data_IF_548649047893
#
_entry.id   IF_548649047893
#
_cell.length_a   1.000
_cell.length_b   1.000
_cell.length_c   1.000
_cell.angle_alpha   90.00
_cell.angle_beta   90.00
_cell.angle_gamma   90.00
#
_symmetry.space_group_name_H-M   'P 1'
#
loop_
_entity.id
_entity.type
_entity.pdbx_description
1 polymer ?
#
# COMPACT_ATOMS: atom_id res chain seq x y z
N UNK A 1 -11.98 -50.28 24.09
CA UNK A 1 -10.90 -50.20 22.24
C UNK A 1 -12.20 -49.64 21.76
N UNK A 2 -12.54 -48.57 20.61
CA UNK A 2 -12.75 -47.93 19.69
C UNK A 2 -14.64 -47.81 20.00
N UNK A 3 -15.48 -46.75 19.47
CA UNK A 3 -16.24 -45.99 18.06
C UNK A 3 -17.49 -45.55 19.59
N UNK A 4 -18.43 -44.58 19.01
CA UNK A 4 -18.29 -43.56 19.03
C UNK A 4 -20.09 -43.74 19.67
N UNK A 5 -20.29 -41.91 20.11
CA UNK A 5 -21.03 -41.79 20.90
C UNK A 5 -21.70 -39.71 20.30
N UNK A 6 -22.63 -39.42 19.78
CA UNK A 6 -23.26 -38.56 18.70
C UNK A 6 -23.44 -37.42 20.64
N UNK A 7 -23.25 -36.20 20.28
CA UNK A 7 -23.46 -35.07 21.29
C UNK A 7 -24.11 -33.81 20.10
N UNK A 8 -25.25 -34.22 20.00
CA UNK A 8 -26.26 -32.74 19.50
C UNK A 8 -26.09 -31.65 20.24
N UNK A 9 -25.88 -30.86 20.22
CA UNK A 9 -26.25 -29.22 20.67
C UNK A 9 -26.99 -28.81 19.87
N UNK A 10 -27.96 -27.94 20.27
CA UNK A 10 -29.20 -27.31 20.12
C UNK A 10 -28.59 -25.75 20.35
N UNK A 11 -28.21 -25.08 19.00
CA UNK A 11 -28.38 -23.73 19.21
C UNK A 11 -30.34 -23.02 18.99
N UNK A 12 -30.31 -21.96 20.79
CA UNK A 12 -31.21 -21.44 20.76
C UNK A 12 -30.88 -20.40 21.48
N UNK A 13 -31.37 -19.13 20.79
CA UNK A 13 -31.42 -18.20 21.62
C UNK A 13 -30.03 -17.33 21.52
N UNK A 14 -30.14 -15.99 20.35
CA UNK A 14 -30.01 -14.11 20.56
C UNK A 14 -30.78 -13.91 19.61
N UNK A 15 -31.76 -14.01 19.19
CA UNK A 15 -32.53 -13.24 18.53
C UNK A 15 -33.52 -12.09 19.23
N UNK A 16 -31.97 -10.36 19.45
CA UNK A 16 -32.41 -9.39 20.36
C UNK A 16 -31.91 -8.78 19.08
N UNK A 17 -31.61 -8.03 18.49
CA UNK A 17 -31.02 -6.95 17.30
C UNK A 17 -30.65 -7.01 16.25
N UNK A 18 -31.69 -7.32 15.42
CA UNK A 18 -32.07 -7.24 14.35
C UNK A 18 -33.13 -5.95 13.65
N UNK A 19 -32.60 -5.00 13.65
CA UNK A 19 -33.08 -3.48 13.39
C UNK A 19 -31.55 -2.94 12.94
N UNK A 20 -31.67 -2.67 11.77
CA UNK A 20 -30.28 -1.79 11.11
C UNK A 20 -28.84 -2.57 10.95
N UNK A 21 -28.75 -3.56 10.56
CA UNK A 21 -27.11 -3.84 9.41
C UNK A 21 -27.44 -4.27 8.26
N UNK A 22 -28.40 -3.53 7.17
CA UNK A 22 -28.51 -3.94 5.78
C UNK A 22 -26.98 -3.67 5.21
N UNK A 23 -25.82 -4.26 5.80
CA UNK A 23 -24.61 -4.22 5.05
C UNK A 23 -23.87 -5.53 5.26
N UNK A 24 -24.21 -6.64 5.93
CA UNK A 24 -23.55 -8.03 5.76
C UNK A 24 -23.99 -9.07 5.32
N UNK A 25 -24.69 -8.60 3.72
CA UNK A 25 -24.92 -9.63 2.77
C UNK A 25 -23.84 -9.24 1.44
N UNK A 26 -22.67 -8.41 1.91
CA UNK A 26 -22.17 -8.46 0.71
C UNK A 26 -20.40 -9.32 1.10
N UNK A 27 -20.74 -9.22 2.52
CA UNK A 27 -19.45 -9.98 3.12
C UNK A 27 -19.18 -11.61 3.18
N UNK A 28 -20.79 -12.00 2.65
CA UNK A 28 -20.93 -13.00 2.67
C UNK A 28 -20.97 -13.59 1.17
N UNK A 29 -21.16 -12.88 0.37
CA UNK A 29 -21.20 -12.78 -1.06
C UNK A 29 -19.88 -13.82 -1.48
N UNK A 30 -18.49 -12.64 -1.09
CA UNK A 30 -16.97 -12.98 -1.44
C UNK A 30 -16.53 -14.40 -0.78
N UNK A 31 -16.62 -14.82 0.16
CA UNK A 31 -17.03 -15.77 1.70
C UNK A 31 -17.65 -17.17 1.02
N UNK A 32 -18.88 -16.90 0.65
CA UNK A 32 -19.43 -17.85 0.37
C UNK A 32 -19.21 -18.34 -0.85
N UNK A 33 -18.22 -17.46 -1.44
CA UNK A 33 -18.20 -18.03 -3.35
C UNK A 33 -16.69 -18.74 -2.93
N UNK A 34 -15.69 -18.79 -2.12
CA UNK A 34 -14.78 -19.40 -1.39
C UNK A 34 -14.73 -21.43 -0.95
N UNK A 35 -15.71 -21.08 -0.36
CA UNK A 35 -16.35 -22.72 0.03
C UNK A 35 -17.10 -23.46 -0.55
N UNK A 36 -18.13 -22.54 -1.35
CA UNK A 36 -19.13 -22.99 -2.35
C UNK A 36 -18.41 -22.52 -3.96
N UNK A 37 -18.56 -24.14 -4.25
CA UNK A 37 -18.47 -24.35 -6.06
C UNK A 37 -19.51 -23.50 -6.90
N UNK A 38 -19.24 -22.66 -6.53
CA UNK A 38 -19.93 -21.52 -7.26
C UNK A 38 -19.48 -20.08 -8.24
N UNK A 39 -19.18 -19.80 -9.82
CA UNK A 39 -18.93 -19.35 -10.44
C UNK A 39 -19.19 -17.80 -9.96
N UNK A 40 -17.80 -17.35 -9.56
CA UNK A 40 -17.99 -15.39 -9.53
C UNK A 40 -17.86 -15.27 -11.02
N UNK A 41 -17.84 -15.80 -12.05
CA UNK A 41 -17.42 -15.61 -13.29
C UNK A 41 -18.62 -16.47 -13.84
N UNK A 42 -19.90 -15.46 -14.50
CA UNK A 42 -20.60 -16.26 -15.24
C UNK A 42 -19.80 -17.19 -16.42
N UNK A 43 -20.34 -18.13 -16.88
CA UNK A 43 -19.36 -19.40 -17.34
C UNK A 43 -18.90 -18.54 -18.90
N UNK A 44 -19.68 -17.42 -19.36
CA UNK A 44 -19.48 -16.98 -20.55
C UNK A 44 -18.65 -15.81 -20.39
N UNK A 45 -18.33 -15.45 -19.39
CA UNK A 45 -16.88 -14.23 -18.97
C UNK A 45 -15.61 -14.80 -18.52
N UNK A 46 -15.56 -16.13 -18.59
CA UNK A 46 -14.04 -16.69 -18.08
C UNK A 46 -13.55 -16.78 -19.52
N UNK A 47 -14.34 -17.68 -20.67
CA UNK A 47 -13.59 -18.16 -21.88
C UNK A 47 -13.34 -16.89 -22.11
N UNK A 48 -14.29 -15.72 -22.86
CA UNK A 48 -13.87 -14.10 -22.96
C UNK A 48 -12.74 -13.84 -22.07
N UNK A 49 -12.46 -13.73 -21.51
CA UNK A 49 -11.59 -13.04 -20.51
C UNK A 49 -9.57 -14.03 -20.80
N UNK A 50 -9.92 -15.11 -20.99
CA UNK A 50 -8.79 -16.00 -20.94
C UNK A 50 -8.30 -16.15 -22.39
N UNK A 51 -9.27 -16.14 -23.32
CA UNK A 51 -8.91 -15.97 -25.14
C UNK A 51 -8.51 -14.47 -25.29
N UNK A 52 -9.34 -13.59 -24.92
CA UNK A 52 -8.51 -11.84 -25.08
C UNK A 52 -6.91 -11.68 -24.39
N UNK A 53 -6.64 -12.16 -22.54
CA UNK A 53 -5.94 -12.11 -22.62
C UNK A 53 -4.43 -13.09 -23.22
N UNK A 54 -4.92 -13.75 -23.97
CA UNK A 54 -4.11 -14.46 -24.50
C UNK A 54 -4.24 -14.25 -26.06
N UNK A 55 -4.71 -13.57 -27.03
CA UNK A 55 -4.69 -12.92 -28.33
C UNK A 55 -3.79 -11.64 -27.66
N UNK A 56 -4.25 -11.00 -26.40
CA UNK A 56 -3.45 -9.60 -26.20
C UNK A 56 -1.83 -9.59 -26.12
N UNK A 57 -1.70 -11.18 -25.24
CA UNK A 57 -0.34 -11.28 -25.05
C UNK A 57 0.67 -12.23 -26.16
N UNK A 58 -0.32 -12.66 -26.85
CA UNK A 58 0.46 -12.85 -28.37
C UNK A 58 0.63 -11.73 -29.28
N UNK A 59 0.04 -10.66 -28.73
CA UNK A 59 0.37 -9.60 -29.99
C UNK A 59 0.98 -8.42 -29.47
N UNK A 60 2.11 -8.76 -28.20
CA UNK A 60 3.09 -8.46 -27.34
C UNK A 60 4.11 -8.71 -28.15
N UNK A 61 5.16 -7.59 -28.62
CA UNK A 61 6.49 -8.19 -28.65
C UNK A 61 7.29 -9.28 -27.65
N UNK A 62 7.31 -10.38 -27.83
CA UNK A 62 8.04 -10.80 -26.72
C UNK A 62 9.65 -10.43 -26.44
N UNK A 63 10.16 -10.06 -27.58
CA UNK A 63 11.59 -9.48 -26.93
C UNK A 63 11.27 -8.15 -25.60
N UNK A 64 10.34 -7.64 -26.42
CA UNK A 64 9.98 -6.29 -25.45
C UNK A 64 9.27 -6.48 -24.05
N UNK A 65 9.16 -7.54 -24.14
CA UNK A 65 8.04 -8.27 -22.86
C UNK A 65 9.01 -8.45 -21.93
N UNK A 66 10.23 -9.39 -22.37
CA UNK A 66 11.42 -10.48 -22.27
C UNK A 66 12.10 -9.05 -21.51
N UNK A 67 12.43 -8.14 -22.38
CA UNK A 67 13.11 -6.77 -22.02
C UNK A 67 12.70 -6.02 -20.70
N UNK A 68 11.53 -5.78 -20.50
CA UNK A 68 10.85 -5.08 -19.43
C UNK A 68 10.82 -6.05 -18.37
N UNK A 69 10.54 -6.87 -18.13
CA UNK A 69 10.06 -7.69 -17.10
C UNK A 69 11.70 -7.78 -16.72
N UNK A 70 12.75 -8.51 -17.16
CA UNK A 70 14.23 -8.63 -16.85
C UNK A 70 14.45 -7.15 -16.22
N UNK A 71 14.28 -6.15 -16.75
CA UNK A 71 14.73 -4.53 -16.32
C UNK A 71 14.16 -4.73 -14.69
N UNK A 72 12.50 -4.97 -14.58
CA UNK A 72 11.72 -4.57 -13.51
C UNK A 72 12.44 -6.00 -12.81
N UNK A 73 12.35 -7.00 -12.95
CA UNK A 73 13.17 -8.13 -11.69
C UNK A 73 14.39 -7.79 -11.48
N UNK A 74 15.59 -7.59 -12.14
CA UNK A 74 16.57 -6.95 -11.78
C UNK A 74 16.79 -5.67 -11.05
N UNK A 75 16.04 -4.88 -11.19
CA UNK A 75 15.88 -3.28 -10.56
C UNK A 75 15.84 -4.07 -8.99
N UNK A 76 14.21 -4.52 -8.88
CA UNK A 76 13.54 -5.29 -7.75
C UNK A 76 14.93 -5.93 -7.14
N UNK A 77 15.62 -6.94 -7.26
CA UNK A 77 16.35 -7.85 -6.60
C UNK A 77 17.80 -7.02 -6.16
N UNK A 78 18.31 -5.68 -6.70
CA UNK A 78 19.06 -5.13 -6.73
C UNK A 78 18.39 -4.07 -5.31
N UNK A 79 17.41 -3.99 -5.02
CA UNK A 79 16.72 -2.95 -4.32
C UNK A 79 17.03 -3.74 -2.80
N UNK A 80 16.43 -4.95 -3.20
CA UNK A 80 15.72 -5.74 -1.84
C UNK A 80 17.61 -5.97 -1.14
N UNK A 81 18.56 -6.23 -2.21
CA UNK A 81 19.94 -6.33 -1.38
C UNK A 81 20.46 -5.73 -0.90
N UNK A 82 20.15 -4.37 -1.20
CA UNK A 82 20.53 -3.13 -0.58
C UNK A 82 19.92 -2.80 0.45
N UNK A 83 18.60 -3.21 0.63
CA UNK A 83 17.46 -2.61 2.01
C UNK A 83 18.01 -3.38 3.41
N UNK A 84 18.73 -5.04 2.88
CA UNK A 84 18.77 -5.39 3.76
C UNK A 84 19.92 -4.80 5.24
N UNK A 85 21.37 -4.35 4.63
CA UNK A 85 22.24 -3.89 4.76
C UNK A 85 21.56 -2.44 6.03
N UNK A 86 21.02 -1.64 5.26
CA UNK A 86 20.68 -0.42 5.53
C UNK A 86 19.07 -0.74 7.07
N UNK A 87 18.04 -1.97 7.10
CA UNK A 87 17.91 -2.48 7.84
C UNK A 87 18.51 -2.63 9.09
N UNK A 88 19.66 -3.46 8.83
CA UNK A 88 20.50 -3.82 9.76
C UNK A 88 21.00 -2.83 10.67
N UNK A 89 21.23 -1.72 9.80
CA UNK A 89 22.26 -0.34 10.23
C UNK A 89 21.26 0.23 11.08
N UNK A 90 19.82 0.11 11.04
CA UNK A 90 19.02 0.91 11.70
C UNK A 90 18.54 0.35 12.59
N UNK A 91 18.36 -0.97 12.75
CA UNK A 91 17.81 -1.83 13.79
C UNK A 91 19.08 -2.02 15.25
N UNK A 92 20.46 -1.59 14.89
CA UNK A 92 21.58 -1.33 16.10
C UNK A 92 20.94 0.10 16.65
N UNK A 93 20.47 1.24 16.15
CA UNK A 93 20.00 1.84 17.00
C UNK A 93 18.68 2.02 16.92
N UNK A 94 17.87 1.24 16.73
CA UNK A 94 16.73 1.71 17.31
C UNK A 94 16.15 1.49 18.98
N UNK A 95 16.52 1.24 19.83
CA UNK A 95 16.39 1.50 20.75
C UNK A 95 16.69 2.79 21.21
N UNK A 96 17.01 3.50 20.91
CA UNK A 96 17.89 5.10 21.39
C UNK A 96 16.75 6.17 20.81
N UNK A 97 15.75 5.89 19.56
CA UNK A 97 15.36 6.83 18.86
C UNK A 97 14.26 6.12 18.87
N UNK A 98 12.37 7.21 18.63
CA UNK A 98 11.60 7.22 18.05
C UNK A 98 12.01 7.02 17.15
N UNK A 99 12.64 7.82 16.16
CA UNK A 99 12.52 7.49 14.94
C UNK A 99 13.07 6.89 14.08
N UNK A 100 14.39 5.78 15.04
CA UNK A 100 14.94 4.81 14.02
C UNK A 100 13.75 3.63 14.33
N UNK A 101 13.22 3.36 15.33
CA UNK A 101 11.83 2.71 15.49
C UNK A 101 10.55 2.91 13.98
N UNK A 102 10.22 4.11 14.29
CA UNK A 102 9.50 4.19 12.88
C UNK A 102 10.06 3.70 11.42
N UNK A 103 11.30 3.97 11.08
CA UNK A 103 12.29 3.35 10.35
C UNK A 103 12.54 2.23 10.12
N UNK A 104 12.49 1.67 11.13
CA UNK A 104 12.82 0.27 11.22
C UNK A 104 11.87 -0.67 10.78
N UNK A 105 10.19 0.01 11.35
CA UNK A 105 9.36 -0.84 10.85
C UNK A 105 8.61 -0.33 9.24
N UNK A 106 8.75 1.27 8.79
CA UNK A 106 8.54 1.43 7.26
C UNK A 106 9.71 0.50 6.90
N UNK A 107 10.87 0.11 7.06
CA UNK A 107 12.01 -0.83 6.81
C UNK A 107 11.59 -2.32 6.31
N UNK A 108 10.88 -3.03 7.14
CA UNK A 108 10.09 -4.31 7.20
C UNK A 108 8.82 -4.01 6.19
N UNK A 109 7.99 -3.12 6.22
CA UNK A 109 7.17 -3.39 5.28
C UNK A 109 7.47 -2.99 4.04
N UNK A 110 8.67 -2.28 3.78
CA UNK A 110 9.33 -2.14 2.18
C UNK A 110 9.62 -3.28 2.07
N UNK A 111 10.09 -4.23 2.38
CA UNK A 111 10.94 -5.82 2.67
C UNK A 111 9.48 -6.42 2.16
N UNK A 112 8.66 -6.18 2.90
CA UNK A 112 7.46 -7.20 2.35
C UNK A 112 6.75 -6.85 1.20
N UNK A 113 6.20 -5.41 1.04
CA UNK A 113 5.51 -5.11 -0.11
C UNK A 113 6.70 -5.01 -1.72
N UNK A 114 7.77 -5.10 -1.42
CA UNK A 114 8.97 -5.21 -2.38
C UNK A 114 8.87 -6.59 -3.41
N UNK A 115 7.88 -7.46 -2.69
CA UNK A 115 7.71 -8.62 -3.44
C UNK A 115 7.17 -8.99 -4.20
N UNK A 116 6.16 -8.13 -3.99
CA UNK A 116 4.81 -8.20 -4.95
C UNK A 116 4.75 -7.34 -6.04
N UNK A 117 5.46 -6.00 -5.98
CA UNK A 117 5.66 -5.48 -7.42
C UNK A 117 6.46 -5.95 -8.26
N UNK A 118 7.70 -6.43 -7.52
CA UNK A 118 8.70 -6.97 -8.45
C UNK A 118 8.96 -8.92 -9.09
N UNK A 119 8.35 -9.84 -8.00
CA UNK A 119 8.32 -11.30 -8.35
C UNK A 119 7.45 -11.47 -8.75
N UNK A 120 5.76 -10.57 -8.02
CA UNK A 120 5.27 -11.55 -8.54
C UNK A 120 4.01 -10.99 -9.49
N UNK A 121 4.62 -9.35 -9.63
CA UNK A 121 4.33 -8.96 -11.03
C UNK A 121 5.27 -9.32 -12.22
N UNK A 122 6.56 -9.79 -12.05
CA UNK A 122 7.61 -10.41 -12.99
C UNK A 122 7.03 -11.55 -13.88
N UNK A 123 6.60 -12.60 -12.45
CA UNK A 123 6.02 -13.84 -12.42
C UNK A 123 4.75 -13.97 -13.19
N UNK A 124 3.71 -12.46 -13.07
CA UNK A 124 2.52 -12.57 -13.78
C UNK A 124 2.28 -12.22 -15.54
N UNK A 125 3.49 -11.28 -15.30
CA UNK A 125 3.72 -10.99 -16.36
C UNK A 125 4.14 -12.32 -17.48
N UNK A 126 5.04 -13.04 -16.87
CA UNK A 126 5.90 -14.13 -18.23
C UNK A 126 5.03 -15.20 -18.63
N UNK A 127 3.46 -15.20 -17.79
CA UNK A 127 2.58 -16.01 -17.70
C UNK A 127 0.90 -15.69 -18.68
N UNK A 128 1.38 -14.56 -19.02
CA UNK A 128 -0.03 -13.37 -19.35
C UNK A 128 -1.21 -13.48 -18.53
N UNK A 129 -0.78 -13.52 -16.91
CA UNK A 129 -1.94 -14.07 -16.01
C UNK A 129 -2.83 -12.70 -15.46
N UNK A 130 -3.82 -13.14 -15.83
CA UNK A 130 -5.08 -11.90 -15.36
C UNK A 130 -5.56 -12.84 -13.99
N UNK A 131 -6.79 -12.18 -13.11
CA UNK A 131 -7.31 -12.38 -12.55
C UNK A 131 -8.42 -13.78 -12.28
N UNK A 132 -9.03 -13.57 -13.53
CA UNK A 132 -9.37 -15.08 -14.31
C UNK A 132 -8.53 -16.22 -13.92
N UNK A 133 -7.38 -16.10 -14.52
CA UNK A 133 -6.00 -17.07 -14.58
C UNK A 133 -6.00 -17.70 -13.34
N UNK A 134 -6.00 -16.98 -12.47
CA UNK A 134 -5.23 -16.87 -10.74
C UNK A 134 -5.90 -16.39 -9.60
N UNK A 135 -7.52 -16.42 -9.61
CA UNK A 135 -8.41 -15.44 -8.36
C UNK A 135 -7.79 -15.93 -7.08
N UNK A 136 -7.73 -16.81 -6.78
CA UNK A 136 -7.10 -17.01 -5.34
C UNK A 136 -5.80 -16.60 -4.57
N UNK A 137 -5.03 -16.97 -5.59
CA UNK A 137 -3.79 -16.36 -6.03
C UNK A 137 -3.70 -14.43 -6.04
N UNK A 138 -4.22 -14.18 -6.66
CA UNK A 138 -3.96 -12.85 -7.26
C UNK A 138 -5.19 -11.89 -5.88
N UNK A 139 -6.22 -12.41 -5.12
CA UNK A 139 -7.04 -12.36 -4.18
C UNK A 139 -6.04 -12.09 -3.10
N UNK A 140 -5.98 -12.80 -2.52
CA UNK A 140 -4.51 -12.80 -1.37
C UNK A 140 -3.46 -11.76 -1.69
N UNK A 141 -2.51 -11.82 -2.49
CA UNK A 141 -1.46 -10.83 -2.99
C UNK A 141 -2.01 -9.29 -3.32
N UNK A 142 -3.46 -9.27 -4.06
CA UNK A 142 -4.03 -7.72 -3.68
C UNK A 142 -4.24 -7.57 -2.29
N UNK A 143 -4.76 -8.36 -1.56
CA UNK A 143 -5.00 -7.96 0.39
C UNK A 143 -3.53 -7.44 0.45
N UNK A 144 -2.14 -8.17 0.35
CA UNK A 144 -1.45 -8.24 0.97
C UNK A 144 -0.67 -6.69 0.86
N UNK A 145 -0.92 -6.17 -0.93
CA UNK A 145 -0.47 -5.18 -1.76
C UNK A 145 -1.32 -3.71 -1.04
N UNK A 146 -2.54 -4.13 -0.66
CA UNK A 146 -2.99 -2.89 0.09
C UNK A 146 -2.82 -2.81 1.57
N UNK A 147 -2.78 -4.05 2.43
CA UNK A 147 -2.04 -3.68 3.54
C UNK A 147 -1.21 -3.10 3.95
N UNK A 148 0.01 -3.40 2.65
CA UNK A 148 1.80 -2.71 2.81
C UNK A 148 1.09 -1.15 2.67
N UNK A 149 0.25 -1.00 1.65
CA UNK A 149 0.67 0.16 1.22
C UNK A 149 0.04 1.13 2.20
N UNK A 150 -0.95 0.78 2.94
CA UNK A 150 -1.66 1.49 3.99
C UNK A 150 -0.58 1.34 5.05
N UNK A 151 -0.01 0.43 6.11
CA UNK A 151 0.79 0.27 6.73
C UNK A 151 2.29 1.26 6.29
N UNK A 152 2.56 1.43 5.14
CA UNK A 152 3.59 2.30 4.62
C UNK A 152 3.44 3.87 5.45
N UNK A 153 1.86 4.41 3.90
CA UNK A 153 1.96 5.26 3.79
C UNK A 153 1.24 6.14 5.01
N UNK A 154 0.77 5.17 6.41
CA UNK A 154 0.40 5.74 7.20
C UNK A 154 1.92 5.89 8.29
N UNK A 155 2.63 5.25 8.03
CA UNK A 155 3.69 5.19 9.21
C UNK A 155 4.83 6.40 8.70
N UNK A 156 4.75 7.07 7.01
CA UNK A 156 5.61 7.81 6.60
C UNK A 156 4.84 9.11 7.33
N UNK A 157 3.53 9.32 7.18
CA UNK A 157 3.10 10.51 7.36
C UNK A 157 3.40 10.89 9.23
N UNK A 158 3.25 9.67 10.26
CA UNK A 158 3.35 9.34 11.56
C UNK A 158 5.21 9.90 11.66
N UNK A 159 5.92 9.38 11.07
CA UNK A 159 7.58 10.08 10.84
C UNK A 159 7.72 11.44 10.28
N UNK A 160 6.87 11.57 9.50
CA UNK A 160 7.34 13.14 9.24
C UNK A 160 6.82 13.97 9.91
N UNK A 161 5.58 13.90 10.70
CA UNK A 161 5.43 14.54 11.91
C UNK A 161 6.27 14.51 13.20
N UNK A 162 6.71 13.57 13.50
CA UNK A 162 7.36 13.28 14.88
C UNK A 162 8.86 13.70 14.22
N UNK A 163 9.39 13.91 13.20
CA UNK A 163 10.67 14.27 12.77
C UNK A 163 10.43 16.21 12.87
N UNK A 164 9.32 17.04 12.37
CA UNK A 164 8.73 17.90 12.42
C UNK A 164 8.47 18.76 14.24
N UNK A 165 7.97 17.47 14.32
CA UNK A 165 7.56 17.97 15.68
C UNK A 165 8.88 18.08 16.51
N UNK A 166 9.64 17.15 16.47
CA UNK A 166 10.89 16.69 17.14
C UNK A 166 11.85 18.37 16.91
N UNK A 167 11.39 19.02 15.88
CA UNK A 167 12.58 20.36 15.55
C UNK A 167 11.91 21.27 16.18
N UNK A 168 10.86 21.41 15.76
CA UNK A 168 9.60 22.46 16.47
C UNK A 168 9.56 22.34 17.98
N UNK A 169 9.76 21.64 18.21
CA UNK A 169 9.15 21.29 20.47
C UNK A 169 9.28 19.87 20.85
N UNK A 170 11.00 19.99 20.90
CA UNK A 170 11.56 18.56 21.55
C UNK A 170 10.53 17.89 22.44
N UNK A 171 10.07 18.88 23.22
CA UNK A 171 9.50 18.71 24.77
C UNK A 171 8.02 17.87 24.25
N UNK A 172 7.41 18.35 23.40
CA UNK A 172 6.00 17.79 23.08
C UNK A 172 6.55 16.10 21.76
N UNK A 173 7.31 16.55 21.31
CA UNK A 173 8.12 15.53 20.51
C UNK A 173 8.12 14.18 21.29
N UNK A 174 9.08 14.14 22.96
CA UNK A 174 9.30 13.35 23.66
C UNK A 174 7.44 13.09 24.35
N UNK A 175 6.79 13.69 24.82
CA UNK A 175 5.36 13.35 24.72
C UNK A 175 4.43 12.08 24.20
N UNK A 176 4.88 12.64 22.90
CA UNK A 176 3.81 11.71 22.08
C UNK A 176 4.93 10.32 21.34
N UNK A 177 6.22 10.60 21.46
CA UNK A 177 7.11 9.49 20.71
C UNK A 177 8.07 9.03 21.52
N UNK A 178 8.21 9.02 22.61
CA UNK A 178 9.44 8.21 23.78
C UNK A 178 8.86 7.27 24.37
N UNK A 179 9.51 6.48 24.31
CA UNK A 179 10.01 4.97 25.00
C UNK A 179 8.62 4.15 24.62
N UNK A 180 7.38 3.57 25.47
CA UNK A 180 6.87 2.51 24.24
C UNK A 180 5.51 3.38 23.64
N UNK A 181 5.53 4.42 23.93
CA UNK A 181 4.21 5.34 23.32
C UNK A 181 4.71 5.40 21.73
N UNK A 182 6.21 4.96 21.24
CA UNK A 182 5.83 4.93 19.89
C UNK A 182 5.33 3.37 19.20
N UNK A 183 5.92 2.56 20.21
CA UNK A 183 5.10 1.18 19.92
C UNK A 183 3.60 1.45 19.86
N UNK A 184 3.12 2.34 20.50
CA UNK A 184 1.81 1.92 20.23
C UNK A 184 1.43 3.25 19.05
N UNK A 185 1.81 4.20 18.36
CA UNK A 185 2.00 4.36 16.83
C UNK A 185 1.90 3.51 15.93
N UNK A 186 3.40 2.81 16.38
CA UNK A 186 3.54 1.26 15.03
C UNK A 186 2.22 0.31 15.16
N UNK A 187 1.82 0.07 16.58
CA UNK A 187 0.63 -0.80 16.38
C UNK A 187 -0.70 -0.23 15.73
N UNK A 188 -1.26 1.03 15.96
CA UNK A 188 -1.84 2.00 15.50
C UNK A 188 -2.08 1.34 13.78
N UNK A 189 -0.85 1.61 13.19
CA UNK A 189 -0.42 1.96 11.79
C UNK A 189 -0.75 0.23 11.77
N UNK A 190 -0.07 -0.61 12.55
CA UNK A 190 -0.36 -1.83 11.66
C UNK A 190 -1.77 -2.36 11.74
N UNK A 191 -3.00 -1.95 12.98
CA UNK A 191 -4.45 -2.23 13.12
C UNK A 191 -5.32 -1.63 11.89
N UNK A 192 -4.36 -0.34 11.43
CA UNK A 192 -4.91 0.27 10.24
C UNK A 192 -5.04 -0.34 8.80
N UNK A 193 -3.52 -0.95 8.71
CA UNK A 193 -3.26 -1.85 7.72
C UNK A 193 -4.08 -3.14 7.36
N UNK A 194 -3.95 -4.04 9.10
CA UNK A 194 -5.14 -5.01 8.64
C UNK A 194 -6.21 -4.72 8.88
N UNK A 195 -7.03 -3.61 8.77
CA UNK A 195 -8.15 -3.46 8.71
C UNK A 195 -8.75 -2.97 7.16
N UNK A 196 -7.47 -2.31 6.37
CA UNK A 196 -7.55 -2.33 5.09
C UNK A 196 -7.03 -3.98 4.75
N UNK A 197 -6.41 -4.83 4.74
CA UNK A 197 -6.08 -6.32 4.27
C UNK A 197 -7.35 -7.00 4.46
N UNK A 198 -8.49 -6.63 5.57
CA UNK A 198 -9.41 -7.40 6.22
C UNK A 198 -10.76 -7.15 5.53
N UNK A 199 -10.58 -6.04 5.38
CA UNK A 199 -12.63 -4.77 4.99
C UNK A 199 -12.31 -4.64 3.59
N UNK A 200 -11.51 -4.72 2.91
CA UNK A 200 -11.20 -3.47 1.48
C UNK A 200 -11.13 -4.82 0.51
N UNK A 201 -12.03 -3.82 -0.37
CA UNK A 201 -11.71 -4.87 -1.58
C UNK A 201 -10.33 -4.87 -2.01
N UNK A 202 -9.45 -6.21 -2.65
CA UNK A 202 -7.82 -6.39 -2.81
C UNK A 202 -7.69 -5.48 -4.39
N UNK A 203 -6.90 -5.21 -4.59
CA UNK A 203 -6.46 -4.32 -5.50
C UNK A 203 -5.52 -5.61 -6.45
N UNK A 204 -6.23 -5.41 -7.76
CA UNK A 204 -5.99 -6.93 -9.06
C UNK A 204 -4.65 -6.36 -9.34
N UNK A 205 -3.69 -7.64 -10.00
CA UNK A 205 -2.90 -7.35 -11.25
C UNK A 205 -3.82 -7.71 -12.52
N UNK A 206 -3.21 -6.80 -13.82
CA UNK A 206 -3.15 -7.04 -14.92
C UNK A 206 -1.94 -7.00 -15.88
N UNK A 207 -1.70 -8.11 -16.30
CA UNK A 207 -0.10 -8.26 -16.97
C UNK A 207 -0.45 -7.75 -18.37
N UNK A 208 -2.35 -7.32 -18.64
CA UNK A 208 -2.36 -6.57 -20.00
C UNK A 208 -2.31 -5.63 -20.16
N UNK A 209 -2.15 -4.61 -18.69
CA UNK A 209 -1.51 -3.24 -18.63
C UNK A 209 -0.22 -3.27 -18.08
N UNK A 210 0.27 -4.14 -17.85
CA UNK A 210 1.72 -4.40 -16.62
C UNK A 210 1.43 -3.51 -15.36
N UNK A 211 -0.21 -3.44 -15.02
CA UNK A 211 -0.23 -2.82 -13.74
C UNK A 211 -1.38 -3.38 -12.27
N UNK A 212 -1.58 -2.44 -11.38
CA UNK A 212 -2.65 -2.61 -10.39
C UNK A 212 -3.87 -2.37 -10.78
N UNK A 213 -4.89 -2.39 -10.50
CA UNK A 213 -6.29 -1.94 -10.82
C UNK A 213 -7.23 -2.84 -9.40
N UNK A 214 -8.14 -1.46 -8.80
CA UNK A 214 -9.17 -2.14 -8.18
C UNK A 214 -10.14 -2.85 -9.02
N UNK A 215 -10.59 -2.37 -9.91
CA UNK A 215 -11.31 -3.32 -10.99
C UNK A 215 -10.95 -4.20 -11.91
N UNK A 216 -11.25 -5.77 -11.26
CA UNK A 216 -10.82 -6.59 -11.89
C UNK A 216 -10.70 -6.97 -13.02
N UNK A 217 -11.49 -5.99 -13.84
CA UNK A 217 -12.31 -6.10 -15.12
C UNK A 217 -11.92 -4.56 -16.05
N UNK A 218 -10.93 -4.42 -15.47
CA UNK A 218 -10.52 -2.86 -16.66
C UNK A 218 -10.42 -2.90 -17.98
N UNK A 219 -9.99 -4.00 -18.77
CA UNK A 219 -10.30 -4.58 -19.90
C UNK A 219 -11.32 -4.15 -20.66
N UNK A 220 -12.55 -4.84 -20.12
CA UNK A 220 -14.06 -5.02 -20.26
C UNK A 220 -14.93 -3.83 -20.11
N UNK A 221 -14.32 -2.80 -20.42
CA UNK A 221 -14.72 -1.32 -20.50
C UNK A 221 -16.01 -1.21 -21.83
N UNK A 222 -17.31 -2.49 -21.17
CA UNK A 222 -18.54 -2.16 -21.53
C UNK A 222 -18.94 -1.06 -21.05
N UNK A 223 -19.79 0.43 -21.36
CA UNK A 223 -20.26 1.59 -21.27
C UNK A 223 -20.88 1.42 -19.63
N UNK A 224 -20.46 2.96 -19.25
CA UNK A 224 -21.40 3.25 -17.60
C UNK A 224 -21.20 2.47 -16.26
N UNK A 225 -20.65 1.06 -16.41
CA UNK A 225 -21.14 0.52 -14.82
C UNK A 225 -19.72 0.17 -14.69
N UNK A 226 -19.66 0.90 -13.40
CA UNK A 226 -19.03 0.80 -12.51
C UNK A 226 -18.37 0.96 -11.93
N UNK A 227 -17.46 2.45 -12.12
CA UNK A 227 -15.94 2.33 -11.23
C UNK A 227 -16.17 2.82 -9.94
N UNK A 228 -16.95 3.31 -9.35
CA UNK A 228 -17.60 3.25 -8.13
C UNK A 228 -17.88 2.00 -7.14
N UNK A 229 -18.18 1.04 -7.84
CA UNK A 229 -18.48 0.03 -6.89
C UNK A 229 -17.42 -0.76 -6.21
N UNK A 230 -16.15 -0.68 -7.19
CA UNK A 230 -14.57 -0.93 -7.07
C UNK A 230 -13.64 -0.72 -6.10
N UNK A 231 -13.49 0.79 -6.28
CA UNK A 231 -12.83 1.67 -5.14
C UNK A 231 -13.52 1.92 -4.29
N UNK A 232 -13.51 1.55 -2.89
CA UNK A 232 -13.88 1.67 -1.69
C UNK A 232 -13.23 3.28 -1.68
N UNK A 233 -14.46 4.40 -1.29
CA UNK A 233 -14.09 5.53 -1.21
C UNK A 233 -13.34 6.07 -0.15
N UNK A 234 -12.80 5.04 0.68
CA UNK A 234 -12.25 4.87 1.77
C UNK A 234 -10.43 5.26 1.30
N UNK A 235 -10.28 4.50 0.24
CA UNK A 235 -8.91 4.65 -0.12
C UNK A 235 -8.37 6.26 -1.26
N UNK A 236 -9.50 6.44 -1.67
CA UNK A 236 -9.97 7.87 -2.36
C UNK A 236 -9.57 8.61 -1.57
N UNK A 237 -10.05 8.73 -0.33
CA UNK A 237 -10.06 9.51 0.90
C UNK A 237 -8.71 9.55 1.83
N UNK A 238 -7.87 8.16 2.04
CA UNK A 238 -6.73 7.77 2.45
C UNK A 238 -5.76 8.44 1.63
N UNK A 239 -5.89 8.13 0.00
CA UNK A 239 -4.83 8.76 -0.56
C UNK A 239 -4.72 10.16 -0.80
N UNK A 240 -5.90 10.73 -0.78
CA UNK A 240 -6.08 12.43 -0.85
C UNK A 240 -5.38 12.92 0.36
N UNK A 241 -6.13 12.52 1.92
CA UNK A 241 -5.19 12.88 3.10
C UNK A 241 -3.64 12.63 3.30
N UNK A 242 -3.14 11.41 2.66
CA UNK A 242 -1.90 11.49 2.29
C UNK A 242 -1.02 12.35 1.72
N UNK A 243 -1.72 12.60 0.30
CA UNK A 243 -1.26 13.23 -0.64
C UNK A 243 -1.41 15.47 0.29
N UNK A 244 -2.22 15.20 0.38
CA UNK A 244 -2.27 16.62 1.56
C UNK A 244 -1.76 17.01 2.82
N UNK A 245 -1.84 15.83 3.65
CA UNK A 245 -1.15 15.87 5.12
C UNK A 245 0.34 15.99 4.96
N UNK A 246 0.95 15.51 4.09
CA UNK A 246 2.29 15.43 4.21
C UNK A 246 3.22 16.45 3.65
N UNK A 247 2.41 17.09 2.43
CA UNK A 247 3.34 18.72 1.83
C UNK A 247 2.87 19.44 3.02
N UNK A 248 1.59 19.53 3.52
CA UNK A 248 1.36 20.33 4.66
C UNK A 248 2.08 20.11 5.98
N UNK A 249 2.43 19.51 6.59
CA UNK A 249 3.68 19.02 7.62
C UNK A 249 5.26 19.52 7.36
N UNK A 250 5.21 19.46 6.16
CA UNK A 250 6.82 19.66 5.46
C UNK A 250 6.52 21.53 5.29
N UNK A 251 5.36 21.81 4.92
CA UNK A 251 5.17 23.44 4.47
C UNK A 251 4.73 24.25 5.93
N UNK A 252 4.37 23.75 7.04
CA UNK A 252 4.54 24.09 8.97
C UNK A 252 5.94 24.23 8.93
N UNK A 253 6.20 23.42 8.87
CA UNK A 253 7.87 22.84 9.06
C UNK A 253 8.64 24.05 8.42
N UNK A 254 8.81 24.46 7.31
CA UNK A 254 9.47 25.34 6.34
C UNK A 254 8.92 26.88 7.01
N UNK A 255 7.66 26.96 7.30
CA UNK A 255 7.33 28.40 7.55
C UNK A 255 7.55 28.90 8.96
N UNK A 256 7.61 27.54 9.95
CA UNK A 256 8.09 28.04 11.10
C UNK A 256 9.87 28.25 11.27
N UNK A 257 10.70 27.45 10.54
CA UNK A 257 12.23 27.44 10.09
C UNK A 257 12.35 29.04 9.77
N UNK A 258 11.52 29.52 8.68
CA UNK A 258 11.89 30.79 8.03
C UNK A 258 10.99 32.07 9.22
N UNK A 259 10.01 31.64 9.79
CA UNK A 259 9.91 32.49 11.10
C UNK A 259 10.57 32.57 11.83
N UNK A 260 11.48 31.59 12.43
CA UNK A 260 12.94 31.79 13.33
C UNK A 260 13.89 32.05 12.91
N UNK A 261 14.24 31.98 11.27
CA UNK A 261 15.54 32.54 10.67
C UNK A 261 14.93 34.20 10.45
N UNK A 262 13.86 34.62 10.32
CA UNK A 262 13.54 36.17 10.58
C UNK A 262 14.06 36.99 11.45
N UNK A 263 12.99 35.92 12.78
CA UNK A 263 13.01 36.78 14.09
C UNK A 263 14.88 36.75 14.56
N UNK A 264 15.76 36.12 14.16
CA UNK A 264 17.51 35.40 14.46
C UNK A 264 17.84 34.52 13.44
N UNK A 265 19.10 35.38 12.60
CA UNK A 265 19.91 34.27 12.16
C UNK A 265 20.73 33.41 12.73
N UNK A 266 20.93 33.50 13.86
CA UNK A 266 21.55 32.72 15.16
C UNK A 266 20.51 31.80 15.66
N UNK A 267 19.33 32.08 15.45
CA UNK A 267 18.30 30.45 15.81
C UNK A 267 18.57 29.55 14.69
N UNK A 268 18.51 30.40 13.52
CA UNK A 268 18.71 28.97 12.14
C UNK A 268 20.34 28.14 12.80
N UNK A 269 21.16 29.06 12.76
CA UNK A 269 22.22 28.54 13.11
C UNK A 269 22.37 27.50 14.34
N UNK A 270 21.73 27.39 14.76
CA UNK A 270 21.42 27.14 16.61
C UNK A 270 20.46 26.03 16.13
N UNK A 271 19.60 26.11 15.26
CA UNK A 271 18.64 24.36 14.99
C UNK A 271 19.50 23.94 14.20
N UNK A 272 19.98 24.32 13.27
CA UNK A 272 21.43 23.46 12.12
C UNK A 272 22.07 22.63 13.08
N UNK A 273 22.51 23.30 14.31
CA UNK A 273 23.92 23.16 15.29
C UNK A 273 23.47 21.69 15.98
N UNK A 274 21.75 22.02 16.84
CA UNK A 274 21.29 21.38 17.42
C UNK A 274 20.83 19.75 16.16
N UNK A 275 20.80 19.85 15.04
CA UNK A 275 20.50 18.87 14.35
C UNK A 275 21.85 18.23 14.04
N UNK A 276 22.26 16.84 14.03
CA UNK A 276 23.13 16.25 13.35
C UNK A 276 23.33 16.12 11.99
N UNK A 277 24.12 16.08 11.77
CA UNK A 277 24.11 16.00 10.28
C UNK A 277 23.26 14.77 9.91
N UNK A 278 23.12 13.52 10.39
CA UNK A 278 22.48 12.93 10.03
C UNK A 278 21.20 12.71 10.55
N UNK A 279 20.08 13.35 11.04
CA UNK A 279 18.92 13.81 11.46
C UNK A 279 18.35 14.55 10.20
N UNK A 280 19.48 15.18 9.47
CA UNK A 280 19.27 16.10 8.29
C UNK A 280 19.28 15.93 7.26
N UNK A 281 19.78 14.52 7.19
CA UNK A 281 19.69 13.38 5.78
C UNK A 281 18.39 12.59 5.54
N UNK A 282 18.33 12.04 6.78
CA UNK A 282 16.85 11.31 7.02
C UNK A 282 15.67 12.33 6.85
N UNK A 283 15.59 13.39 7.29
CA UNK A 283 14.47 14.48 7.09
C UNK A 283 14.84 14.95 5.63
N UNK A 284 15.48 14.89 4.24
CA UNK A 284 15.79 15.19 3.01
C UNK A 284 15.41 13.91 2.61
N UNK A 285 16.11 12.89 2.97
CA UNK A 285 15.27 11.11 2.23
C UNK A 285 13.57 11.19 2.62
N UNK A 286 13.09 11.05 3.77
CA UNK A 286 11.95 11.13 3.84
C UNK A 286 10.92 12.20 3.20
N UNK A 287 11.48 13.42 3.11
CA UNK A 287 10.68 14.42 2.39
C UNK A 287 10.95 13.81 1.12
N UNK A 288 11.60 13.51 0.47
CA UNK A 288 12.11 13.13 -1.33
C UNK A 288 10.78 12.24 -1.15
N UNK A 289 10.78 10.87 -0.37
CA UNK A 289 10.11 9.47 -0.42
C UNK A 289 8.47 9.91 -0.77
N UNK A 290 8.20 11.25 0.24
CA UNK A 290 7.11 11.26 0.48
C UNK A 290 6.59 12.37 -1.38
N UNK A 291 6.81 12.70 -1.42
CA UNK A 291 7.28 13.43 -2.72
C UNK A 291 6.34 12.91 -3.85
N UNK A 292 7.24 11.78 -3.77
CA UNK A 292 7.58 10.63 -4.80
C UNK A 292 6.09 9.49 -4.40
N UNK A 293 5.85 9.37 -3.39
CA UNK A 293 4.70 8.57 -3.19
C UNK A 293 3.62 9.30 -2.97
N UNK A 294 3.43 11.03 -2.87
CA UNK A 294 2.17 11.55 -3.59
C UNK A 294 2.38 11.39 -5.01
N UNK A 295 3.46 11.99 -5.90
CA UNK A 295 3.07 12.06 -7.12
C UNK A 295 2.47 10.31 -7.67
N UNK A 296 2.74 9.05 -7.03
CA UNK A 296 2.56 7.95 -7.10
C UNK A 296 0.96 7.71 -6.77
N UNK A 297 0.35 7.98 -5.51
CA UNK A 297 -0.89 8.60 -5.42
C UNK A 297 -2.15 9.05 -5.78
N UNK A 298 -1.27 10.46 -6.72
CA UNK A 298 -2.06 10.88 -7.85
C UNK A 298 -2.06 10.52 -9.02
N UNK A 299 -1.20 9.97 -9.63
CA UNK A 299 -1.14 9.43 -10.91
C UNK A 299 -2.41 8.17 -10.59
N UNK A 300 -2.25 7.36 -9.80
CA UNK A 300 -2.76 6.09 -9.50
C UNK A 300 -4.37 6.71 -9.45
N UNK A 301 -5.30 7.38 -8.68
CA UNK A 301 -5.95 7.77 -8.83
C UNK A 301 -6.98 8.49 -10.77
N UNK A 302 -5.62 9.12 -11.00
CA UNK A 302 -5.94 9.27 -12.54
C UNK A 302 -6.17 8.23 -13.16
N UNK A 303 -4.88 7.15 -13.13
CA UNK A 303 -5.32 6.04 -13.80
C UNK A 303 -6.80 5.09 -13.50
N UNK A 304 -6.57 5.09 -12.59
CA UNK A 304 -8.33 4.56 -12.23
C UNK A 304 -9.43 5.31 -12.64
N UNK A 305 -9.75 6.37 -12.77
CA UNK A 305 -10.95 7.39 -12.95
C UNK A 305 -10.66 7.72 -14.87
N UNK A 306 -9.91 7.87 -15.39
CA UNK A 306 -9.59 8.03 -16.69
C UNK A 306 -9.17 7.42 -17.62
N UNK A 307 -9.55 7.23 -18.89
CA UNK A 307 -8.70 6.47 -19.68
C UNK A 307 -7.52 7.18 -20.18
N UNK A 308 -6.53 5.98 -20.31
CA UNK A 308 -4.94 6.41 -19.70
C UNK A 308 -3.75 5.81 -20.82
N UNK A 309 -2.94 6.74 -21.32
CA UNK A 309 -1.82 5.69 -22.57
C UNK A 309 -0.79 4.87 -21.43
N UNK A 310 -0.32 4.43 -21.95
CA UNK A 310 0.61 2.87 -21.77
C UNK A 310 1.63 3.74 -20.84
N UNK A 311 2.45 5.19 -21.75
CA UNK A 311 3.32 5.45 -20.75
C UNK A 311 3.40 5.99 -19.21
N UNK A 312 2.08 6.74 -19.07
CA UNK A 312 1.37 6.99 -17.93
C UNK A 312 1.59 6.10 -16.83
N UNK A 313 0.63 4.81 -17.21
CA UNK A 313 0.59 3.49 -16.67
C UNK A 313 2.05 3.05 -16.07
N UNK A 314 3.23 3.02 -16.85
CA UNK A 314 4.44 2.58 -16.84
C UNK A 314 5.26 3.63 -16.10
N UNK A 315 4.65 5.08 -16.15
CA UNK A 315 5.34 5.53 -15.32
C UNK A 315 4.80 5.56 -13.37
N UNK A 316 3.42 5.45 -13.38
CA UNK A 316 2.88 4.96 -11.95
C UNK A 316 3.79 4.05 -11.35
N UNK A 317 3.51 2.66 -11.93
CA UNK A 317 4.13 2.12 -12.16
C UNK A 317 6.27 2.10 -11.01
N UNK A 318 6.66 2.68 -12.28
CA UNK A 318 8.01 2.92 -11.52
C UNK A 318 7.99 3.97 -10.93
N UNK A 319 7.17 4.98 -10.04
CA UNK A 319 7.10 5.53 -9.41
C UNK A 319 6.56 5.26 -7.86
N UNK A 320 5.96 3.88 -7.92
CA UNK A 320 5.53 3.21 -6.81
C UNK A 320 6.81 2.17 -6.66
N UNK A 321 7.53 1.85 -7.53
CA UNK A 321 8.86 0.94 -7.58
C UNK A 321 9.85 1.73 -6.74
#
# INVERSE_FOLDING_TARGET
MYAPLHFSLHCHSLSFLSSDISASGKFDFMKNSMFGRRRICVEGQVDVCDQRAGTQFSKSNPAMLNLRNSVQISLQFWRQVLYVPCIYSIWKHMRDNSCYKLLFYIGITDLGILWIPGLFSGWANLRGAVFCSYPTLMYFVGMASLGFWGAETTADLILAFNRCLDLVSPRFAHILFSGPRTSLWITGCSLYALYWALFMKPVVYSSIYFAWFFYPFADYRTGDDQHEEYEHWLHRVHNIAVAFLSPLIYLIFAAKLFYDVRKSRRQFGAVLSEMGSVQIRIFIQVFFVSLINTLTGFLYVYIQNNEVNQWMITLAEFAWF
#
